data_IF_091011369532
#
_entry.id   IF_091011369532
#
_cell.length_a   1.000
_cell.length_b   1.000
_cell.length_c   1.000
_cell.angle_alpha   90.00
_cell.angle_beta   90.00
_cell.angle_gamma   90.00
#
_symmetry.space_group_name_H-M   'P 1'
#
loop_
_entity.id
_entity.type
_entity.pdbx_description
1 polymer ?
#
# COMPACT_ATOMS: atom_id res chain seq x y z
N UNK A 1 -32.39 16.38 -40.64
CA UNK A 1 -32.26 16.02 -39.29
C UNK A 1 -32.96 14.99 -38.75
N UNK A 2 -31.17 14.31 -38.78
CA UNK A 2 -31.66 13.14 -37.80
C UNK A 2 -30.34 12.55 -36.81
N UNK A 3 -30.16 13.00 -35.70
CA UNK A 3 -28.57 12.98 -34.86
C UNK A 3 -28.46 11.39 -34.76
N UNK A 4 -27.17 10.77 -35.05
CA UNK A 4 -26.44 9.77 -34.33
C UNK A 4 -25.79 9.89 -32.88
N UNK A 5 -26.18 9.72 -32.25
CA UNK A 5 -25.92 9.53 -30.31
C UNK A 5 -25.15 8.13 -30.53
N UNK A 6 -24.07 7.89 -29.57
CA UNK A 6 -22.94 7.25 -29.84
C UNK A 6 -22.89 5.86 -29.24
N UNK A 7 -22.49 4.53 -29.06
CA UNK A 7 -22.65 3.70 -29.01
C UNK A 7 -22.36 3.42 -27.77
N UNK A 8 -22.76 2.51 -26.56
CA UNK A 8 -22.91 2.80 -25.11
C UNK A 8 -21.03 1.76 -25.00
N UNK A 9 -20.89 2.45 -24.21
CA UNK A 9 -19.56 1.54 -23.52
C UNK A 9 -19.90 0.15 -23.05
N UNK A 10 -19.41 -0.73 -23.21
CA UNK A 10 -19.15 -2.11 -22.59
C UNK A 10 -18.61 -2.41 -21.43
N UNK A 11 -20.20 -2.15 -20.41
CA UNK A 11 -20.03 -1.93 -19.36
C UNK A 11 -19.67 -3.74 -18.92
N UNK A 12 -18.50 -3.79 -18.42
CA UNK A 12 -17.53 -5.54 -18.16
C UNK A 12 -18.40 -5.77 -16.67
N UNK A 13 -19.56 -6.91 -16.85
CA UNK A 13 -19.88 -7.36 -15.81
C UNK A 13 -18.91 -8.04 -14.98
N UNK A 14 -18.87 -7.30 -13.43
CA UNK A 14 -18.01 -8.12 -12.60
C UNK A 14 -19.06 -9.42 -12.48
N UNK A 15 -18.15 -10.66 -12.28
CA UNK A 15 -19.34 -12.22 -12.15
C UNK A 15 -19.20 -11.89 -10.69
N UNK A 16 -20.80 -12.21 -10.31
CA UNK A 16 -20.40 -12.52 -8.86
C UNK A 16 -20.25 -13.80 -8.01
N UNK A 17 -19.23 -14.26 -7.53
CA UNK A 17 -18.36 -15.11 -7.28
C UNK A 17 -17.94 -15.47 -5.52
N UNK A 18 -18.75 -15.51 -4.53
CA UNK A 18 -18.54 -15.69 -3.16
C UNK A 18 -17.15 -16.61 -3.17
N UNK A 19 -16.22 -15.28 -3.13
CA UNK A 19 -14.52 -15.74 -2.26
C UNK A 19 -14.71 -16.05 -0.95
N UNK A 20 -15.42 -16.79 -0.47
CA UNK A 20 -15.25 -16.58 1.22
C UNK A 20 -14.38 -17.98 1.84
N UNK A 21 -13.95 -19.03 1.00
CA UNK A 21 -13.61 -20.15 1.45
C UNK A 21 -11.73 -19.85 1.30
N UNK A 22 -11.26 -18.92 0.90
CA UNK A 22 -10.14 -18.17 1.19
C UNK A 22 -10.10 -17.21 2.54
N UNK A 23 -9.92 -18.62 3.73
CA UNK A 23 -8.97 -18.00 5.04
C UNK A 23 -7.70 -17.07 4.63
N UNK A 24 -7.62 -16.17 5.43
CA UNK A 24 -6.08 -15.41 5.10
C UNK A 24 -5.71 -15.94 6.04
N UNK A 25 -4.55 -17.04 6.00
CA UNK A 25 -3.88 -17.06 7.44
C UNK A 25 -3.62 -16.08 7.71
N UNK A 26 -4.25 -15.71 9.24
CA UNK A 26 -3.99 -14.50 10.27
C UNK A 26 -2.75 -14.03 10.32
N UNK A 27 -1.91 -13.02 10.19
CA UNK A 27 -0.39 -12.85 10.68
C UNK A 27 -0.74 -13.06 12.48
N UNK A 28 0.01 -14.12 13.05
CA UNK A 28 0.18 -13.80 14.52
C UNK A 28 0.69 -12.43 15.13
N UNK A 29 -0.06 -11.93 16.18
CA UNK A 29 0.41 -10.48 16.63
C UNK A 29 1.75 -11.10 17.51
N UNK A 30 2.80 -9.77 16.97
CA UNK A 30 4.16 -9.90 18.03
C UNK A 30 3.45 -9.60 19.24
N UNK A 31 4.20 -10.53 20.43
CA UNK A 31 3.41 -9.86 22.15
C UNK A 31 4.42 -8.82 22.13
N UNK A 32 4.19 -8.11 23.53
CA UNK A 32 4.98 -7.50 23.96
C UNK A 32 6.53 -7.10 24.44
N UNK A 33 7.30 -7.26 23.70
CA UNK A 33 8.90 -6.64 24.34
C UNK A 33 8.81 -6.12 25.49
N UNK A 34 9.02 -6.51 26.94
CA UNK A 34 9.16 -5.41 28.26
C UNK A 34 10.91 -5.42 28.22
N UNK A 35 11.52 -3.99 28.19
CA UNK A 35 13.04 -3.99 28.43
C UNK A 35 12.56 -2.39 29.61
N UNK A 36 12.82 -2.55 30.93
CA UNK A 36 12.78 -1.29 31.84
C UNK A 36 14.37 -0.19 31.52
N UNK A 37 14.07 1.06 31.76
CA UNK A 37 15.43 1.87 31.81
C UNK A 37 14.98 3.34 32.34
N UNK A 38 15.37 3.92 33.31
CA UNK A 38 14.87 4.83 34.25
C UNK A 38 15.20 6.35 33.55
N UNK A 39 14.39 7.37 33.65
CA UNK A 39 14.69 8.86 33.89
C UNK A 39 15.82 9.59 33.77
N UNK A 40 15.85 10.19 33.45
CA UNK A 40 16.19 11.38 33.43
C UNK A 40 16.15 12.70 32.86
N UNK A 41 16.03 14.36 33.15
CA UNK A 41 15.14 15.39 32.22
C UNK A 41 16.80 16.49 32.61
N UNK A 42 17.27 16.78 31.49
CA UNK A 42 16.82 18.40 31.81
C UNK A 42 16.41 19.19 30.83
N UNK A 43 16.34 20.83 31.22
CA UNK A 43 15.78 21.69 30.47
C UNK A 43 15.46 22.67 29.38
N UNK A 44 14.51 22.96 29.17
CA UNK A 44 14.33 24.33 28.00
C UNK A 44 15.66 24.66 27.08
N UNK A 45 15.07 24.68 26.11
CA UNK A 45 15.15 26.05 25.01
C UNK A 45 14.45 25.72 23.90
N UNK A 46 13.67 26.73 24.03
CA UNK A 46 12.39 26.90 22.63
C UNK A 46 13.29 27.71 21.71
N UNK A 47 13.86 26.83 20.42
CA UNK A 47 13.28 27.21 19.07
C UNK A 47 12.92 26.05 18.10
N UNK A 48 11.86 26.84 17.90
CA UNK A 48 11.11 25.32 16.89
C UNK A 48 12.17 25.55 15.75
N UNK A 49 13.39 25.34 15.72
CA UNK A 49 13.40 24.31 14.36
C UNK A 49 12.89 22.98 14.64
N UNK A 50 11.83 22.83 13.03
CA UNK A 50 11.50 21.39 12.74
C UNK A 50 12.63 20.76 12.41
N UNK A 51 13.36 19.79 13.62
CA UNK A 51 14.09 18.60 12.81
C UNK A 51 13.75 18.12 12.10
N UNK A 52 13.81 18.30 10.78
CA UNK A 52 13.21 17.27 9.98
C UNK A 52 14.23 16.05 10.15
N UNK A 53 13.72 14.97 11.21
CA UNK A 53 13.95 13.67 10.73
C UNK A 53 14.55 13.59 9.71
N UNK A 54 15.53 12.98 9.12
CA UNK A 54 15.61 12.40 7.60
C UNK A 54 14.76 10.90 7.52
N UNK A 55 13.96 11.20 6.40
CA UNK A 55 13.23 10.04 6.12
C UNK A 55 13.63 8.77 6.30
N UNK A 56 12.88 8.02 7.30
CA UNK A 56 13.76 6.18 7.69
C UNK A 56 13.82 5.45 5.84
N UNK A 57 13.28 6.42 4.90
CA UNK A 57 12.99 6.22 3.50
C UNK A 57 13.87 6.63 2.55
N UNK A 58 14.58 5.86 1.93
CA UNK A 58 15.61 6.29 1.36
C UNK A 58 14.98 7.30 0.02
N UNK A 59 15.56 7.62 -1.11
CA UNK A 59 15.19 8.57 -2.16
C UNK A 59 14.89 7.32 -3.38
N UNK A 60 15.45 6.65 -3.18
CA UNK A 60 15.49 5.32 -4.25
C UNK A 60 14.44 5.05 -4.17
N UNK A 61 13.62 4.45 -2.72
CA UNK A 61 12.32 3.55 -2.80
C UNK A 61 11.20 4.56 -3.37
N UNK A 62 11.03 5.84 -3.32
CA UNK A 62 10.00 7.19 -3.70
C UNK A 62 10.27 6.86 -5.37
N UNK A 63 11.46 6.75 -5.32
CA UNK A 63 11.25 7.06 -7.28
C UNK A 63 10.97 5.50 -7.84
N UNK A 64 11.02 4.57 -7.34
CA UNK A 64 11.08 3.09 -7.46
C UNK A 64 9.15 3.22 -7.58
N UNK A 65 8.55 3.74 -6.22
CA UNK A 65 7.51 3.82 -6.23
C UNK A 65 7.01 4.56 -7.82
N UNK A 66 7.47 6.06 -7.55
CA UNK A 66 7.17 6.87 -8.95
C UNK A 66 6.66 6.15 -10.13
N UNK A 67 7.77 5.65 -10.35
CA UNK A 67 8.27 4.69 -11.74
C UNK A 67 6.78 3.57 -11.78
N UNK A 68 6.57 3.00 -10.51
CA UNK A 68 5.52 2.02 -10.55
C UNK A 68 4.12 2.67 -11.07
N UNK A 69 3.70 4.15 -10.69
CA UNK A 69 2.56 4.89 -11.07
C UNK A 69 2.79 5.19 -12.18
N UNK A 70 3.62 4.69 -13.22
CA UNK A 70 3.24 4.80 -14.34
C UNK A 70 2.83 3.77 -15.19
N UNK A 71 3.06 2.49 -14.41
CA UNK A 71 2.70 1.32 -14.74
C UNK A 71 0.58 0.80 -15.37
N UNK A 72 0.34 0.69 -16.81
CA UNK A 72 -1.10 0.86 -16.90
C UNK A 72 -1.52 0.26 -15.87
N UNK A 73 -1.28 -1.05 -15.46
CA UNK A 73 -2.18 -2.12 -14.66
C UNK A 73 -2.76 -1.19 -13.42
N UNK A 74 -1.48 -1.14 -12.63
CA UNK A 74 -1.21 0.47 -11.73
C UNK A 74 -1.86 1.45 -11.82
N UNK A 75 -2.03 2.27 -13.03
CA UNK A 75 -3.00 3.03 -13.43
C UNK A 75 -4.23 3.12 -13.18
N UNK A 76 -5.01 1.65 -14.03
CA UNK A 76 -6.31 1.34 -13.82
C UNK A 76 -6.86 0.89 -12.87
N UNK A 77 -6.12 0.49 -11.88
CA UNK A 77 -6.65 0.07 -10.40
C UNK A 77 -6.50 1.16 -9.48
N UNK A 78 -5.64 2.39 -9.46
CA UNK A 78 -6.43 3.46 -8.89
C UNK A 78 -7.46 4.71 -9.81
N UNK A 79 -7.72 3.95 -11.22
CA UNK A 79 -8.60 4.86 -11.32
C UNK A 79 -9.89 4.29 -10.96
N UNK A 80 -10.01 3.12 -10.77
CA UNK A 80 -11.17 2.48 -10.60
C UNK A 80 -11.45 2.17 -9.23
N UNK A 81 -10.64 2.32 -8.41
CA UNK A 81 -10.76 2.73 -7.37
C UNK A 81 -10.95 4.04 -6.60
N UNK A 82 -12.05 4.68 -7.30
CA UNK A 82 -13.17 5.66 -7.15
C UNK A 82 -13.00 6.09 -5.75
N UNK A 83 -14.02 5.19 -5.01
CA UNK A 83 -14.07 4.98 -3.32
C UNK A 83 -12.92 5.33 -2.31
N UNK A 84 -11.31 5.46 -2.95
CA UNK A 84 -10.78 5.41 -2.09
C UNK A 84 -10.59 3.83 -1.27
N UNK A 85 -10.97 2.97 -1.04
CA UNK A 85 -11.38 1.72 -0.02
C UNK A 85 -10.25 1.14 -0.02
N UNK A 86 -9.05 1.24 -1.44
CA UNK A 86 -7.78 0.20 -1.34
C UNK A 86 -6.58 1.03 -1.31
N UNK A 87 -6.48 2.12 -1.56
CA UNK A 87 -5.48 2.87 -2.09
C UNK A 87 -5.60 4.49 -1.58
N UNK A 88 -5.86 4.59 -0.50
CA UNK A 88 -6.07 5.77 0.06
C UNK A 88 -4.56 6.27 0.00
N UNK A 89 -3.92 7.57 0.28
CA UNK A 89 -3.09 8.67 0.70
C UNK A 89 -1.91 7.86 1.64
N UNK A 90 -2.59 7.02 2.76
CA UNK A 90 -1.90 6.24 3.87
C UNK A 90 -1.71 5.21 3.97
N UNK A 91 -2.45 4.41 2.69
CA UNK A 91 -2.39 2.79 2.19
C UNK A 91 -0.67 3.16 1.06
N UNK A 92 -0.75 4.20 0.59
CA UNK A 92 0.05 4.46 -0.55
C UNK A 92 1.19 4.48 0.23
N UNK A 93 1.21 5.48 1.04
CA UNK A 93 2.50 5.82 1.93
C UNK A 93 3.09 4.41 2.60
N UNK A 94 1.75 3.46 3.02
CA UNK A 94 2.75 2.01 3.68
C UNK A 94 3.29 1.74 2.56
N UNK A 95 2.97 1.02 1.00
CA UNK A 95 3.55 0.84 0.31
C UNK A 95 5.13 1.37 0.29
N UNK A 96 5.25 2.41 -0.03
CA UNK A 96 6.56 2.89 0.12
C UNK A 96 7.43 2.55 0.92
N UNK A 97 6.93 2.38 2.30
CA UNK A 97 7.50 2.11 3.80
C UNK A 97 8.01 0.64 3.67
N UNK A 98 7.03 -0.28 2.69
CA UNK A 98 7.08 -2.06 2.74
C UNK A 98 8.57 -2.20 1.96
N UNK A 99 8.02 -1.29 0.86
CA UNK A 99 9.39 -1.09 -0.14
C UNK A 99 10.71 -1.09 0.35
N UNK A 100 10.97 0.45 1.64
CA UNK A 100 12.27 0.55 2.22
C UNK A 100 12.36 -0.65 3.21
N UNK A 101 11.24 -1.70 4.04
CA UNK A 101 11.95 -2.21 4.50
C UNK A 101 12.31 -3.92 3.78
N UNK A 102 12.07 -4.36 2.65
CA UNK A 102 12.07 -5.33 2.12
C UNK A 102 13.16 -5.60 1.22
N UNK A 103 14.26 -4.21 1.50
CA UNK A 103 15.47 -4.60 1.39
C UNK A 103 15.87 -4.76 -0.66
N UNK A 104 14.63 -4.91 -1.24
CA UNK A 104 14.90 -4.91 -2.59
C UNK A 104 16.07 -3.76 -3.06
N UNK A 105 16.56 -3.84 -4.16
CA UNK A 105 17.07 -3.05 -5.12
C UNK A 105 16.08 -2.13 -5.70
N UNK A 106 16.03 -1.06 -5.80
CA UNK A 106 14.75 0.23 -6.37
C UNK A 106 14.52 -0.14 -7.84
N UNK A 107 15.65 -0.93 -8.33
CA UNK A 107 14.45 -1.21 -10.07
C UNK A 107 14.26 -2.52 -10.03
N UNK A 108 15.00 -3.52 -9.07
CA UNK A 108 13.70 -4.88 -8.68
C UNK A 108 12.49 -4.49 -8.46
N UNK A 109 11.87 -3.53 -7.87
CA UNK A 109 10.42 -3.26 -7.46
C UNK A 109 9.82 -3.29 -8.94
N UNK A 110 8.66 -4.25 -8.95
CA UNK A 110 7.30 -4.49 -10.14
C UNK A 110 6.00 -4.44 -9.83
N UNK A 111 5.42 -4.60 -10.88
CA UNK A 111 3.85 -4.01 -10.48
C UNK A 111 3.53 -5.50 -9.16
N UNK A 112 3.86 -6.85 -9.47
CA UNK A 112 3.58 -7.61 -7.87
C UNK A 112 3.87 -6.64 -7.03
N UNK A 113 5.51 -6.58 -6.61
CA UNK A 113 5.86 -5.68 -5.33
C UNK A 113 4.76 -4.87 -4.82
N UNK A 114 4.19 -3.80 -5.78
CA UNK A 114 3.07 -3.00 -5.33
C UNK A 114 1.58 -3.47 -5.11
N UNK A 115 1.51 -4.52 -5.67
CA UNK A 115 0.09 -4.95 -5.33
C UNK A 115 0.32 -6.16 -3.99
N UNK A 116 1.13 -6.75 -3.48
CA UNK A 116 1.75 -7.66 -2.21
C UNK A 116 1.88 -6.41 -1.34
N UNK A 117 2.47 -5.27 -1.46
CA UNK A 117 2.90 -4.32 -0.30
C UNK A 117 1.35 -3.36 -0.18
N UNK A 118 0.64 -3.36 -1.28
CA UNK A 118 -1.12 -2.75 -1.20
C UNK A 118 -2.24 -3.14 0.03
N UNK A 119 -2.04 -4.83 -0.72
CA UNK A 119 -2.41 -5.87 -0.17
C UNK A 119 -1.91 -6.10 1.60
N UNK A 120 -0.54 -6.02 1.81
CA UNK A 120 -0.46 -6.09 2.80
C UNK A 120 -1.25 -4.92 3.53
N UNK A 121 -0.69 -3.63 2.96
CA UNK A 121 -1.17 -2.23 4.11
C UNK A 121 -2.73 -2.53 4.29
N UNK A 122 -3.73 -3.23 3.09
CA UNK A 122 -4.94 -3.08 3.55
C UNK A 122 -5.04 -4.50 4.70
N UNK A 123 -4.70 -5.25 4.43
CA UNK A 123 -4.44 -6.41 6.05
C UNK A 123 -4.26 -5.92 7.29
N UNK A 124 -3.44 -4.42 7.13
CA UNK A 124 -3.22 -3.94 8.51
C UNK A 124 -4.05 -2.79 9.04
N UNK A 125 -4.43 -2.25 8.16
CA UNK A 125 -5.53 -1.22 8.19
C UNK A 125 -6.72 -1.31 8.13
N UNK A 126 -7.59 -2.07 6.96
CA UNK A 126 -8.81 -2.21 6.61
C UNK A 126 -9.11 -3.30 7.16
N UNK A 127 -10.19 -3.45 7.87
CA UNK A 127 -10.88 -5.28 8.88
C UNK A 127 -12.02 -5.29 7.47
N UNK A 128 -11.99 -4.59 6.16
CA UNK A 128 -12.77 -4.56 5.54
C UNK A 128 -12.19 -5.94 4.14
N UNK A 129 -12.51 -7.30 4.10
CA UNK A 129 -12.30 -8.03 3.21
C UNK A 129 -12.49 -7.52 1.37
N UNK A 130 -13.78 -7.19 1.16
CA UNK A 130 -14.11 -6.69 -0.29
C UNK A 130 -12.61 -5.65 -1.07
N UNK A 131 -12.26 -4.75 -0.88
CA UNK A 131 -11.07 -4.17 -1.11
C UNK A 131 -9.78 -5.34 -1.21
N UNK A 132 -9.53 -6.05 -0.53
CA UNK A 132 -8.26 -6.89 -0.70
C UNK A 132 -8.57 -8.02 -1.35
N UNK A 133 -9.97 -8.43 -1.93
CA UNK A 133 -10.25 -9.19 -2.76
C UNK A 133 -9.56 -8.87 -4.23
N UNK A 134 -9.98 -7.44 -4.45
CA UNK A 134 -9.91 -6.93 -5.74
C UNK A 134 -8.91 -6.46 -6.07
N UNK A 135 -7.43 -6.09 -5.22
CA UNK A 135 -6.41 -6.07 -5.31
C UNK A 135 -6.17 -7.60 -5.46
N UNK A 136 -6.28 -8.59 -5.25
CA UNK A 136 -5.79 -9.66 -5.53
C UNK A 136 -6.47 -10.22 -7.09
N UNK A 137 -7.37 -10.10 -7.17
CA UNK A 137 -8.07 -10.20 -8.88
C UNK A 137 -6.92 -8.96 -9.90
N UNK A 138 -6.81 -7.48 -9.77
CA UNK A 138 -6.29 -7.23 -10.62
C UNK A 138 -4.47 -7.69 -10.44
N UNK A 139 -3.95 -8.39 -9.47
CA UNK A 139 -3.10 -8.87 -9.52
C UNK A 139 -2.74 -9.91 -10.24
N UNK A 140 -3.98 -10.86 -10.19
CA UNK A 140 -3.92 -12.30 -10.88
C UNK A 140 -4.17 -11.81 -12.42
N UNK A 141 -4.69 -10.37 -12.50
CA UNK A 141 -5.31 -10.65 -14.45
C UNK A 141 -6.63 -11.47 -14.01
N UNK A 142 -7.59 -11.49 -13.47
CA UNK A 142 -8.72 -12.15 -12.99
C UNK A 142 -8.32 -13.72 -13.56
N UNK A 143 -7.35 -14.31 -13.57
CA UNK A 143 -7.01 -15.41 -13.97
C UNK A 143 -6.79 -16.17 -11.90
N UNK A 144 -7.50 -16.80 -11.67
CA UNK A 144 -7.99 -17.46 -10.26
C UNK A 144 -7.12 -18.39 -10.01
N UNK A 145 -6.31 -18.66 -11.17
CA UNK A 145 -5.87 -19.80 -10.58
C UNK A 145 -3.89 -19.61 -10.12
N UNK A 146 -3.72 -18.27 -10.45
CA UNK A 146 -2.69 -17.58 -9.79
C UNK A 146 -2.97 -17.05 -8.38
N UNK A 147 -4.28 -17.39 -7.80
CA UNK A 147 -4.10 -16.64 -6.60
C UNK A 147 -3.33 -17.80 -5.51
N UNK A 148 -2.97 -18.88 -5.38
CA UNK A 148 -2.10 -19.52 -4.68
C UNK A 148 -0.54 -18.99 -4.86
N UNK A 149 -0.26 -18.67 -5.78
CA UNK A 149 1.00 -17.74 -6.04
C UNK A 149 1.00 -16.80 -5.16
N UNK A 150 0.19 -15.91 -5.52
CA UNK A 150 0.00 -14.58 -5.03
C UNK A 150 0.47 -14.61 -3.18
N UNK A 151 -0.75 -15.99 -2.54
CA UNK A 151 -0.26 -16.40 -1.08
C UNK A 151 1.32 -16.07 -1.05
N UNK A 152 1.94 -17.54 -2.18
CA UNK A 152 3.21 -17.96 -1.61
C UNK A 152 4.29 -16.68 -1.77
N UNK A 153 3.92 -15.62 -2.95
CA UNK A 153 4.71 -14.02 -3.03
C UNK A 153 4.59 -13.16 -1.91
N UNK A 154 3.19 -13.55 -1.24
CA UNK A 154 2.86 -12.54 0.25
C UNK A 154 3.89 -13.23 0.97
N UNK A 155 3.86 -14.04 1.20
CA UNK A 155 4.80 -15.09 2.66
C UNK A 155 5.84 -14.73 2.35
N UNK A 156 6.77 -14.69 1.21
CA UNK A 156 8.21 -14.06 0.74
C UNK A 156 8.30 -12.78 0.82
N UNK A 157 7.57 -11.80 1.15
CA UNK A 157 7.98 -10.82 0.72
C UNK A 157 7.88 -10.36 2.27
N UNK A 158 6.80 -10.83 2.95
CA UNK A 158 6.92 -10.70 4.60
C UNK A 158 7.98 -11.07 4.95
N UNK A 159 8.28 -12.40 4.53
CA UNK A 159 9.43 -12.47 5.46
C UNK A 159 11.00 -11.67 4.88
N UNK A 160 11.21 -10.92 3.30
CA UNK A 160 11.61 -10.27 3.47
C UNK A 160 12.10 -9.00 3.67
N UNK A 161 10.69 -8.56 4.87
CA UNK A 161 10.59 -7.34 5.78
C UNK A 161 10.95 -7.87 7.26
N UNK A 162 11.60 -9.02 7.21
CA UNK A 162 11.69 -9.60 8.91
C UNK A 162 10.50 -9.47 9.77
N UNK A 163 9.52 -9.09 8.99
CA UNK A 163 8.16 -9.52 9.84
C UNK A 163 7.80 -8.12 10.40
N UNK A 164 8.72 -7.02 10.05
CA UNK A 164 8.41 -5.53 10.41
C UNK A 164 6.85 -5.02 9.87
N UNK A 165 6.25 -5.42 9.96
CA UNK A 165 4.74 -5.06 9.56
C UNK A 165 4.66 -3.60 9.90
N UNK A 166 4.57 -3.31 10.64
CA UNK A 166 4.19 -2.00 11.41
C UNK A 166 4.40 -0.42 10.68
N UNK A 167 4.11 0.02 10.23
CA UNK A 167 3.96 1.62 9.83
C UNK A 167 2.77 2.47 10.87
N UNK A 168 3.63 3.78 10.97
CA UNK A 168 3.24 4.46 12.16
C UNK A 168 2.54 5.53 10.95
N UNK A 169 1.56 6.52 12.07
CA UNK A 169 0.76 7.30 10.59
C UNK A 169 2.09 8.77 10.65
N UNK A 170 3.24 8.76 11.84
CA UNK A 170 3.53 9.73 11.44
C UNK A 170 4.61 9.72 10.74
N UNK A 171 4.90 8.01 10.48
CA UNK A 171 5.97 7.48 9.20
C UNK A 171 5.63 7.75 7.87
N UNK A 172 3.86 7.71 7.45
CA UNK A 172 3.40 7.59 6.54
C UNK A 172 3.06 9.30 5.90
N UNK A 173 2.92 9.95 7.28
CA UNK A 173 3.29 12.01 7.20
C UNK A 173 4.91 12.21 6.47
N UNK A 174 5.65 11.43 7.51
CA UNK A 174 7.10 11.69 6.52
C UNK A 174 7.56 11.79 5.27
N UNK A 175 6.79 10.24 5.06
CA UNK A 175 6.71 9.59 3.60
C UNK A 175 5.99 10.61 2.25
N UNK A 176 5.08 11.03 2.79
CA UNK A 176 3.46 11.93 1.90
C UNK A 176 4.98 13.58 1.86
N UNK A 177 5.53 14.07 3.08
CA UNK A 177 5.95 15.21 2.79
C UNK A 177 7.29 15.37 1.98
N UNK A 178 8.24 14.13 2.21
CA UNK A 178 8.91 13.67 1.11
C UNK A 178 8.96 14.73 -0.49
N UNK A 179 7.61 14.30 -1.27
CA UNK A 179 7.10 14.95 -2.16
C UNK A 179 5.87 15.07 -2.40
N UNK A 180 5.29 16.39 -1.50
CA UNK A 180 3.91 16.51 -1.37
C UNK A 180 3.25 17.38 -2.51
N UNK A 181 3.95 17.54 -4.01
CA UNK A 181 3.44 17.57 -5.10
C UNK A 181 2.59 16.31 -5.96
N UNK A 182 3.00 15.14 -5.32
CA UNK A 182 2.95 14.17 -6.09
C UNK A 182 1.43 13.43 -5.58
N UNK A 183 0.48 13.68 -7.02
CA UNK A 183 -1.03 13.47 -7.16
C UNK A 183 -1.54 12.23 -6.52
N UNK A 184 -0.78 11.17 -6.06
CA UNK A 184 -1.66 10.08 -5.18
C UNK A 184 -1.64 10.55 -3.68
N UNK A 185 -1.23 11.81 -3.35
CA UNK A 185 -1.46 12.69 -1.85
C UNK A 185 -2.51 12.94 -1.67
N UNK A 186 -3.31 13.37 -3.09
CA UNK A 186 -4.38 13.92 -2.63
C UNK A 186 -5.70 13.40 -2.53
N UNK A 187 -5.22 11.54 -3.13
CA UNK A 187 -5.90 10.36 -2.54
C UNK A 187 -6.49 10.27 -0.91
N UNK A 188 -7.50 11.69 -0.52
CA UNK A 188 -7.89 11.54 0.61
C UNK A 188 -9.49 10.96 0.41
N UNK A 189 -9.64 10.19 1.50
CA UNK A 189 -10.69 9.15 1.95
C UNK A 189 -11.72 10.41 2.73
N UNK A 190 -12.79 10.98 2.45
CA UNK A 190 -13.29 11.47 3.15
C UNK A 190 -14.08 10.49 4.59
N UNK A 191 -13.62 11.32 5.73
CA UNK A 191 -14.44 10.87 6.67
C UNK A 191 -16.05 10.60 7.28
#
# INVERSE_FOLDING_TARGET
MSTGQPSSSVRTRVPNLSLLDIEPLRCPRPGPFTHMGVREKPCGLKGTMQRKRPSSVLPEHHAAFTRLLEDPVIKDFLAWDEGLRASDKYLLAMVIAYFSRAGLLPWQYQRIHFFLALYLANDMEEDEQAPKQDIVLFFCDWNLKKVPEFHKLRYEFICSMDWDLRVTREECEEIQAYDPTLWVWGRDRAL
#
